data_IF_055578191521
#
_entry.id   IF_055578191521
#
_cell.length_a   1.000
_cell.length_b   1.000
_cell.length_c   1.000
_cell.angle_alpha   90.00
_cell.angle_beta   90.00
_cell.angle_gamma   90.00
#
_symmetry.space_group_name_H-M   'P 1'
#
loop_
_entity.id
_entity.type
_entity.pdbx_description
1 polymer ?
#
# COMPACT_ATOMS: atom_id res chain seq x y z
N UNK A 1 3.76 46.63 -23.05
CA UNK A 1 4.87 45.63 -23.34
C UNK A 1 4.81 44.49 -22.61
N UNK A 2 4.70 43.09 -22.36
CA UNK A 2 4.79 42.30 -21.36
C UNK A 2 3.71 41.17 -21.95
N UNK A 3 4.16 40.62 -22.95
CA UNK A 3 3.28 39.32 -23.86
C UNK A 3 3.37 38.11 -22.97
N UNK A 4 2.67 37.86 -22.80
CA UNK A 4 2.09 35.72 -21.54
C UNK A 4 2.38 35.05 -22.82
N UNK A 5 4.01 34.40 -22.55
CA UNK A 5 4.24 33.19 -23.34
C UNK A 5 2.94 32.08 -22.82
N UNK A 6 2.34 31.55 -23.84
CA UNK A 6 1.51 30.81 -23.87
C UNK A 6 2.49 29.57 -24.56
N UNK A 7 2.54 28.59 -23.24
CA UNK A 7 3.22 26.97 -24.02
C UNK A 7 2.14 26.61 -25.01
N UNK A 8 2.51 25.54 -26.12
CA UNK A 8 2.11 24.68 -26.78
C UNK A 8 1.37 23.72 -26.11
N UNK A 9 0.23 23.15 -26.01
CA UNK A 9 -0.29 21.95 -25.70
C UNK A 9 -0.01 21.16 -26.73
N UNK A 10 0.96 19.98 -26.63
CA UNK A 10 1.70 19.18 -27.12
C UNK A 10 0.37 18.38 -27.39
N UNK A 11 -0.05 18.07 -28.92
CA UNK A 11 -0.76 16.92 -29.09
C UNK A 11 -0.85 15.42 -28.15
N UNK A 12 -1.06 15.61 -27.49
CA UNK A 12 -1.46 13.85 -26.79
C UNK A 12 -1.88 13.18 -28.37
N UNK A 13 -1.50 12.15 -28.77
CA UNK A 13 -1.43 11.27 -29.46
C UNK A 13 -3.15 10.31 -29.28
N UNK A 14 -3.74 10.55 -29.34
CA UNK A 14 -5.32 9.62 -29.16
C UNK A 14 -5.12 8.31 -29.70
N UNK A 15 -4.25 7.83 -28.71
CA UNK A 15 -4.18 6.04 -28.63
C UNK A 15 -5.77 5.47 -28.73
N UNK A 16 -5.38 4.77 -29.53
CA UNK A 16 -6.83 3.98 -29.84
C UNK A 16 -8.03 3.48 -29.02
N UNK A 17 -9.40 3.70 -28.95
CA UNK A 17 -9.68 3.72 -27.95
C UNK A 17 -10.68 2.11 -28.31
N UNK A 18 -9.83 1.22 -27.52
CA UNK A 18 -10.44 -0.14 -27.24
C UNK A 18 -10.62 -0.53 -25.93
N UNK A 19 -11.52 -0.66 -25.28
CA UNK A 19 -11.43 -0.88 -23.90
C UNK A 19 -11.21 -1.78 -23.20
N UNK A 20 -9.81 -2.01 -22.85
CA UNK A 20 -9.94 -2.97 -22.84
C UNK A 20 -10.23 -4.30 -21.49
N UNK A 21 -10.50 -5.40 -21.96
CA UNK A 21 -11.52 -6.19 -21.27
C UNK A 21 -10.91 -6.71 -20.24
N UNK A 22 -11.51 -6.58 -18.64
CA UNK A 22 -11.24 -6.19 -17.43
C UNK A 22 -10.51 -7.88 -16.93
N UNK A 23 -9.70 -7.26 -16.37
CA UNK A 23 -8.67 -8.35 -16.03
C UNK A 23 -8.77 -8.35 -14.34
N UNK A 24 -8.44 -9.90 -13.84
CA UNK A 24 -8.83 -10.29 -12.67
C UNK A 24 -7.43 -10.36 -11.87
N UNK A 25 -7.64 -9.62 -11.00
CA UNK A 25 -6.00 -9.34 -10.02
C UNK A 25 -6.25 -10.42 -8.88
N UNK A 26 -5.30 -11.31 -8.36
CA UNK A 26 -5.74 -12.33 -7.23
C UNK A 26 -5.18 -11.30 -5.95
N UNK A 27 -5.52 -10.30 -5.13
CA UNK A 27 -4.98 -9.59 -3.85
C UNK A 27 -5.36 -10.29 -2.97
N UNK A 28 -4.56 -9.67 -1.43
CA UNK A 28 -4.68 -9.94 -0.58
C UNK A 28 -5.92 -10.09 0.39
N UNK A 29 -7.11 -9.66 -0.39
CA UNK A 29 -8.33 -9.37 0.34
C UNK A 29 -9.24 -10.08 -0.49
N UNK A 30 -9.60 -9.90 -1.71
CA UNK A 30 -10.55 -10.88 -2.50
C UNK A 30 -9.96 -10.26 -3.96
N UNK A 31 -10.28 -11.35 -5.04
CA UNK A 31 -10.39 -11.16 -6.34
C UNK A 31 -10.67 -9.82 -6.70
N UNK A 32 -10.29 -8.74 -7.58
CA UNK A 32 -10.61 -7.76 -8.11
C UNK A 32 -10.79 -7.35 -9.43
N UNK A 33 -11.69 -7.29 -9.93
CA UNK A 33 -11.56 -6.82 -11.34
C UNK A 33 -11.40 -5.52 -11.97
N UNK A 34 -10.14 -5.54 -12.82
CA UNK A 34 -9.58 -3.97 -13.01
C UNK A 34 -9.65 -4.03 -14.60
N UNK A 35 -10.30 -2.52 -15.05
CA UNK A 35 -10.08 -1.85 -16.40
C UNK A 35 -9.18 -0.98 -15.91
N UNK A 36 -8.47 -0.49 -17.92
CA UNK A 36 -7.91 0.40 -17.66
C UNK A 36 -8.83 1.43 -18.06
N UNK A 37 -8.35 2.88 -17.79
CA UNK A 37 -9.19 3.51 -18.17
C UNK A 37 -8.67 4.75 -19.22
N UNK A 38 -8.17 4.44 -20.28
CA UNK A 38 -7.38 5.51 -20.91
C UNK A 38 -7.43 6.81 -20.98
N UNK A 39 -8.67 7.77 -20.77
CA UNK A 39 -9.45 8.80 -20.93
C UNK A 39 -8.81 9.07 -19.23
N UNK A 40 -9.07 8.36 -18.04
CA UNK A 40 -8.93 8.67 -16.30
C UNK A 40 -7.26 9.11 -16.60
N UNK A 41 -6.92 10.46 -15.72
CA UNK A 41 -5.61 10.33 -15.14
C UNK A 41 -5.17 9.29 -14.25
N UNK A 42 -3.92 8.54 -14.48
CA UNK A 42 -3.38 8.08 -13.69
C UNK A 42 -3.22 8.72 -11.77
N UNK A 43 -4.01 7.81 -11.40
CA UNK A 43 -4.03 8.42 -9.48
C UNK A 43 -2.58 7.49 -9.00
N UNK A 44 -2.21 8.10 -7.80
CA UNK A 44 -1.19 7.47 -7.17
C UNK A 44 -1.21 5.94 -7.05
N UNK A 45 -1.99 5.67 -6.69
CA UNK A 45 -2.86 3.98 -5.67
C UNK A 45 -3.53 3.46 -7.13
N UNK A 46 -3.72 3.60 -8.18
CA UNK A 46 -4.14 3.05 -9.65
C UNK A 46 -3.41 1.63 -9.31
N UNK A 47 -2.20 1.71 -9.29
CA UNK A 47 -1.03 0.24 -9.09
C UNK A 47 -1.59 -0.70 -7.89
N UNK A 48 -2.29 0.08 -6.98
CA UNK A 48 -1.99 -1.03 -5.28
C UNK A 48 -2.45 -2.27 -5.94
N UNK A 49 -3.46 -2.45 -6.84
CA UNK A 49 -4.21 -3.85 -6.84
C UNK A 49 -2.90 -4.81 -7.30
N UNK A 50 -2.55 -4.78 -8.05
CA UNK A 50 -1.05 -5.45 -8.46
C UNK A 50 0.03 -5.28 -7.72
N UNK A 51 0.31 -4.61 -6.72
CA UNK A 51 1.23 -4.52 -5.68
C UNK A 51 0.49 -5.63 -4.70
N UNK A 52 -0.74 -5.58 -4.43
CA UNK A 52 -1.21 -6.08 -3.94
C UNK A 52 -1.30 -8.10 -4.03
N UNK A 53 -1.37 -7.57 -5.31
CA UNK A 53 -1.15 -9.46 -6.07
C UNK A 53 0.53 -10.10 -5.89
N UNK A 54 1.54 -9.00 -6.13
CA UNK A 54 2.14 -9.76 -5.25
C UNK A 54 2.88 -10.03 -4.13
N UNK A 55 1.85 -9.24 -3.38
CA UNK A 55 2.44 -9.12 -2.10
C UNK A 55 1.31 -10.74 -1.90
N UNK A 56 0.30 -11.11 -2.69
CA UNK A 56 -0.21 -12.32 -2.34
C UNK A 56 0.39 -13.53 -2.67
N UNK A 57 0.66 -13.20 -3.64
CA UNK A 57 1.70 -14.60 -4.23
C UNK A 57 2.93 -14.52 -3.69
N UNK A 58 3.74 -13.94 -3.00
CA UNK A 58 4.99 -13.79 -2.13
C UNK A 58 5.00 -14.09 -0.86
N UNK A 59 3.32 -14.07 -0.52
CA UNK A 59 2.89 -13.87 1.08
C UNK A 59 3.88 -12.89 2.26
N UNK A 60 4.89 -12.25 1.83
CA UNK A 60 5.46 -11.34 2.73
C UNK A 60 4.84 -10.80 3.46
N UNK A 61 3.89 -10.09 3.37
CA UNK A 61 3.27 -9.34 3.94
C UNK A 61 2.28 -10.13 4.75
N UNK A 62 1.76 -11.13 4.48
CA UNK A 62 1.66 -12.37 5.42
C UNK A 62 2.25 -12.78 6.61
N UNK A 63 3.61 -13.05 6.44
CA UNK A 63 4.77 -13.89 7.35
C UNK A 63 4.90 -12.19 8.15
N UNK A 64 5.04 -10.87 7.99
CA UNK A 64 5.71 -10.02 8.60
C UNK A 64 4.39 -9.69 9.67
N UNK A 65 3.54 -9.80 8.87
CA UNK A 65 2.21 -9.59 10.39
C UNK A 65 2.18 -10.72 11.00
N UNK A 66 2.26 -11.81 10.77
CA UNK A 66 1.70 -13.20 11.57
C UNK A 66 3.43 -13.29 12.47
N UNK A 67 4.54 -12.72 12.42
CA UNK A 67 5.75 -12.41 13.08
C UNK A 67 5.55 -10.92 14.16
N UNK A 68 4.68 -10.41 14.07
CA UNK A 68 4.63 -8.94 14.42
C UNK A 68 4.37 -9.23 16.27
N UNK A 69 5.18 -8.82 16.73
CA UNK A 69 5.56 -8.78 18.11
C UNK A 69 4.34 -7.90 18.89
N UNK A 70 3.36 -7.00 18.18
CA UNK A 70 2.41 -6.20 18.59
C UNK A 70 1.13 -7.17 19.83
N UNK A 71 1.02 -6.74 20.58
CA UNK A 71 -0.09 -7.42 21.58
C UNK A 71 -0.96 -6.55 21.83
N UNK A 72 -2.10 -6.61 22.31
CA UNK A 72 -3.09 -6.20 22.60
C UNK A 72 -4.33 -6.73 23.58
N UNK A 73 -4.39 -6.05 24.26
CA UNK A 73 -5.88 -6.94 25.46
C UNK A 73 -7.05 -6.45 25.11
N UNK A 74 -7.35 -5.54 24.28
CA UNK A 74 -8.57 -5.05 24.10
C UNK A 74 -9.41 -5.48 22.65
N UNK A 75 -10.63 -6.19 23.33
CA UNK A 75 -11.17 -6.28 21.85
C UNK A 75 -11.74 -5.31 20.96
N UNK A 76 -11.23 -3.92 21.39
CA UNK A 76 -11.92 -2.63 20.65
C UNK A 76 -10.15 -2.10 19.81
N UNK A 77 -9.49 -2.81 19.96
CA UNK A 77 -8.09 -2.69 19.24
C UNK A 77 -8.05 -3.27 17.51
N UNK A 78 -7.66 -2.50 17.20
CA UNK A 78 -7.32 -2.38 15.81
C UNK A 78 -6.45 -4.01 15.40
N UNK A 79 -6.39 -4.83 14.44
CA UNK A 79 -5.62 -6.13 14.23
C UNK A 79 -4.30 -5.46 14.06
N UNK A 80 -3.20 -6.34 13.82
CA UNK A 80 -1.71 -6.10 13.70
C UNK A 80 -2.11 -6.11 12.27
N UNK A 81 -2.82 -6.27 11.47
CA UNK A 81 -2.67 -6.48 9.92
C UNK A 81 -3.05 -4.62 9.20
N UNK A 82 -4.64 -4.44 10.41
CA UNK A 82 -4.98 -3.11 9.36
C UNK A 82 -3.62 -2.02 10.19
N UNK A 83 -2.98 -2.26 11.54
CA UNK A 83 -1.89 -1.20 11.75
C UNK A 83 -0.58 -1.45 10.76
N UNK A 84 -0.55 -2.55 10.39
CA UNK A 84 0.87 -2.66 9.10
C UNK A 84 0.52 -2.35 7.79
N UNK A 85 -0.90 -2.61 7.30
CA UNK A 85 -1.33 -2.61 6.26
C UNK A 85 -1.58 -0.54 5.57
N UNK A 86 -1.83 -0.47 6.99
CA UNK A 86 -2.14 1.33 6.94
C UNK A 86 -0.47 2.03 7.00
N UNK A 87 0.31 1.46 7.84
CA UNK A 87 1.68 1.54 7.72
C UNK A 87 2.38 1.68 6.52
N UNK A 88 2.58 0.72 6.07
CA UNK A 88 2.86 0.03 4.25
C UNK A 88 2.07 0.72 3.00
N UNK A 89 0.68 1.08 3.71
CA UNK A 89 0.22 2.37 2.22
C UNK A 89 0.68 3.99 2.42
N UNK A 90 0.74 4.02 4.21
CA UNK A 90 1.04 5.20 4.11
C UNK A 90 2.93 5.59 3.25
N UNK A 91 3.32 4.17 3.46
CA UNK A 91 4.70 4.67 2.61
C UNK A 91 4.52 4.44 1.41
N UNK A 92 3.88 3.82 0.45
CA UNK A 92 3.47 3.85 -0.83
C UNK A 92 2.96 5.31 -1.48
N UNK A 93 2.23 6.04 -0.52
CA UNK A 93 1.27 7.23 -0.87
C UNK A 93 2.78 7.76 -0.78
N UNK A 94 4.08 7.87 -0.16
CA UNK A 94 5.19 8.82 -0.09
C UNK A 94 5.06 9.36 0.94
N UNK A 95 4.03 8.81 1.81
CA UNK A 95 3.77 10.21 2.85
C UNK A 95 4.93 10.28 3.97
N UNK A 96 5.84 11.21 4.20
CA UNK A 96 6.91 10.98 5.05
C UNK A 96 6.52 11.73 6.73
N UNK A 97 5.42 11.65 6.67
CA UNK A 97 4.63 11.94 8.44
C UNK A 97 3.68 11.57 8.64
N UNK A 98 3.57 10.75 9.99
CA UNK A 98 2.27 10.19 10.37
C UNK A 98 0.86 10.96 10.00
N UNK A 99 0.88 12.21 9.86
CA UNK A 99 0.02 13.22 9.74
C UNK A 99 -0.76 13.01 8.70
N UNK A 100 -0.03 12.31 7.54
CA UNK A 100 -0.72 12.53 5.95
C UNK A 100 -1.65 11.38 5.88
N UNK A 101 -1.67 10.08 6.73
CA UNK A 101 -1.82 8.80 7.23
C UNK A 101 -3.73 9.39 6.97
N UNK A 102 -3.88 10.48 7.37
CA UNK A 102 -5.64 10.65 7.61
C UNK A 102 -5.66 10.71 6.31
N UNK A 103 -5.39 11.31 5.52
CA UNK A 103 -5.82 11.25 3.62
C UNK A 103 -6.37 10.01 3.27
N UNK A 104 -5.71 8.91 3.69
CA UNK A 104 -6.01 7.48 3.45
C UNK A 104 -6.96 6.71 3.82
N UNK A 105 -7.75 7.35 5.05
CA UNK A 105 -8.68 6.64 6.31
C UNK A 105 -9.97 5.97 5.28
N UNK A 106 -10.23 7.13 4.15
CA UNK A 106 -11.35 6.49 3.60
C UNK A 106 -11.12 5.54 2.31
N UNK A 107 -10.15 5.20 1.95
CA UNK A 107 -9.62 4.85 0.77
C UNK A 107 -10.45 3.25 0.81
N UNK A 108 -11.50 2.66 1.12
CA UNK A 108 -12.02 1.57 1.16
C UNK A 108 -11.68 0.32 -0.03
N UNK A 109 -11.05 0.90 -1.18
CA UNK A 109 -10.10 0.25 -2.10
C UNK A 109 -9.17 -0.31 -1.86
N UNK A 110 -8.19 0.48 -0.96
CA UNK A 110 -7.14 -0.15 -1.33
C UNK A 110 -7.22 -0.95 0.39
N UNK A 111 -8.04 -0.43 1.13
CA UNK A 111 -8.39 -1.29 2.42
C UNK A 111 -8.85 -2.65 2.06
N UNK A 112 -9.67 -3.24 0.96
CA UNK A 112 -9.94 -4.47 0.85
C UNK A 112 -8.69 -5.11 -0.38
N UNK A 113 -7.93 -4.40 -1.11
CA UNK A 113 -6.72 -4.87 -2.06
C UNK A 113 -6.17 -5.49 -1.15
N UNK A 114 -5.55 -5.00 0.39
CA UNK A 114 -4.92 -5.10 1.27
C UNK A 114 -5.36 -6.27 2.35
N UNK A 115 -6.67 -7.18 2.40
CA UNK A 115 -7.32 -7.76 2.79
C UNK A 115 -7.64 -6.91 4.67
N UNK A 116 -7.96 -5.71 4.54
CA UNK A 116 -7.32 -5.06 5.82
C UNK A 116 -9.05 -4.50 6.29
N UNK A 117 -9.01 -4.90 7.49
CA UNK A 117 -10.91 -4.47 7.61
C UNK A 117 -10.92 -2.81 7.41
N UNK A 118 -9.98 -2.12 7.99
CA UNK A 118 -9.40 -0.64 7.75
C UNK A 118 -8.67 0.00 8.20
N UNK A 119 -8.42 1.13 7.37
CA UNK A 119 -6.98 2.11 7.23
C UNK A 119 -6.93 2.52 8.58
N UNK A 120 -6.28 2.50 9.48
CA UNK A 120 -6.63 3.03 11.26
C UNK A 120 -6.18 4.69 11.09
N UNK A 121 -6.59 5.08 12.26
CA UNK A 121 -6.37 6.58 12.30
C UNK A 121 -4.55 6.63 12.61
N UNK A 122 -3.77 7.75 11.91
CA UNK A 122 -2.73 7.73 12.38
C UNK A 122 -2.17 7.97 14.00
N UNK A 123 -2.92 8.24 14.85
CA UNK A 123 -2.92 8.17 16.22
C UNK A 123 -2.66 7.16 17.09
N UNK A 124 -3.57 6.27 16.11
CA UNK A 124 -3.68 4.45 16.76
C UNK A 124 -2.39 3.94 16.14
N UNK A 125 -2.06 4.12 14.52
CA UNK A 125 -0.84 3.59 14.29
C UNK A 125 0.43 4.20 15.23
N UNK A 126 0.47 5.30 15.51
CA UNK A 126 2.06 5.54 16.49
C UNK A 126 1.67 5.07 17.86
N UNK A 127 0.65 4.89 18.13
CA UNK A 127 0.87 4.35 19.59
C UNK A 127 0.15 2.54 19.52
N UNK A 128 0.15 2.19 18.48
CA UNK A 128 0.58 0.62 17.84
C UNK A 128 1.86 0.26 18.09
N UNK A 129 2.71 1.06 17.40
CA UNK A 129 3.83 1.16 17.26
C UNK A 129 4.70 1.61 18.45
N UNK A 130 4.78 2.31 18.81
CA UNK A 130 5.35 2.53 20.85
C UNK A 130 4.97 1.55 21.48
N UNK A 131 4.27 0.70 21.42
CA UNK A 131 3.59 -0.40 22.23
C UNK A 131 4.96 -1.63 21.82
N UNK A 132 5.83 -1.83 20.84
CA UNK A 132 6.81 -2.27 20.32
C UNK A 132 8.02 -1.70 20.95
N UNK A 133 8.59 -3.09 21.88
CA UNK A 133 9.83 -2.05 22.25
C UNK A 133 11.45 -2.44 21.24
N UNK A 134 12.07 -1.30 21.99
CA UNK A 134 13.22 -1.81 20.64
C UNK A 134 14.01 -3.51 20.30
N UNK A 135 14.21 -3.62 21.47
CA UNK A 135 14.48 -5.20 21.22
C UNK A 135 13.59 -6.27 20.33
N UNK A 136 12.79 -6.16 20.78
CA UNK A 136 11.26 -6.75 19.75
C UNK A 136 11.17 -6.65 18.55
N UNK A 137 11.22 -4.91 18.43
CA UNK A 137 11.13 -4.55 17.11
C UNK A 137 12.75 -4.50 16.18
N UNK A 138 13.65 -4.93 16.96
CA UNK A 138 14.95 -5.16 16.05
C UNK A 138 14.68 -6.83 15.67
N UNK A 139 14.22 -7.81 16.43
CA UNK A 139 14.30 -9.00 16.22
C UNK A 139 13.14 -9.64 15.31
N UNK A 140 12.17 -8.86 15.40
CA UNK A 140 11.15 -8.82 14.12
C UNK A 140 11.51 -8.16 12.86
N UNK A 141 12.03 -7.29 12.63
CA UNK A 141 12.44 -5.98 11.36
C UNK A 141 13.20 -6.70 10.32
N UNK A 142 14.68 -7.40 11.91
CA UNK A 142 16.02 -7.43 10.55
C UNK A 142 15.53 -8.85 9.85
N UNK A 143 14.91 -10.07 10.36
CA UNK A 143 14.89 -11.17 9.88
C UNK A 143 13.80 -10.78 8.42
N UNK A 144 12.87 -10.03 8.45
CA UNK A 144 11.74 -9.85 7.54
C UNK A 144 12.55 -9.22 6.32
N UNK A 145 13.51 -7.91 6.75
CA UNK A 145 13.74 -7.03 6.03
C UNK A 145 14.92 -7.81 5.08
N UNK A 146 15.90 -8.84 5.38
CA UNK A 146 16.82 -9.71 4.98
C UNK A 146 15.85 -10.88 4.25
N UNK A 147 15.09 -11.38 4.65
CA UNK A 147 14.37 -12.49 3.74
C UNK A 147 13.88 -11.21 2.49
N UNK A 148 13.32 -10.10 2.42
CA UNK A 148 12.69 -9.49 1.28
C UNK A 148 13.57 -9.09 0.54
N UNK A 149 14.94 -9.16 0.93
CA UNK A 149 16.53 -9.04 -0.45
C UNK A 149 17.50 -9.99 -0.55
N UNK A 150 17.03 -10.98 0.27
CA UNK A 150 18.28 -12.14 0.14
C UNK A 150 18.30 -12.99 -1.26
N UNK A 151 16.91 -13.08 -1.98
CA UNK A 151 17.29 -14.04 -3.06
C UNK A 151 17.51 -13.00 -4.41
N UNK A 152 17.34 -11.49 -3.90
CA UNK A 152 18.06 -10.83 -5.10
C UNK A 152 19.24 -10.43 -5.00
N UNK A 153 20.11 -10.42 -3.55
CA UNK A 153 21.43 -10.72 -3.36
C UNK A 153 22.14 -11.68 -3.97
N UNK A 154 21.38 -12.81 -4.13
CA UNK A 154 22.45 -14.17 -4.20
C UNK A 154 22.18 -14.09 -5.96
N UNK A 155 21.52 -13.44 -6.55
CA UNK A 155 21.56 -12.86 -8.26
C UNK A 155 22.87 -12.99 -8.66
N UNK A 156 23.27 -13.12 -9.63
CA UNK A 156 24.74 -12.37 -10.38
C UNK A 156 24.48 -11.04 -11.02
#
# INVERSE_FOLDING_TARGET
MGESKRKPKGALVQGDVHGAEPQVVDTLGERMPVRWDSGAAATPHGQLVFFAELLAATRVFDRWVADCPLTYSSGNAPTQRDVLGTLMLGLLAGHRRYAHITALRGDVVAAQALGLNRIVSEDALRRALERIDEPASTAWMRPALLHSVREALDKP
#
